data_IF_118574765497
#
_entry.id   IF_118574765497
#
_cell.length_a   1.000
_cell.length_b   1.000
_cell.length_c   1.000
_cell.angle_alpha   90.00
_cell.angle_beta   90.00
_cell.angle_gamma   90.00
#
_symmetry.space_group_name_H-M   'P 1'
#
loop_
_entity.id
_entity.type
_entity.pdbx_description
1 polymer ?
#
# COMPACT_ATOMS: atom_id res chain seq x y z
N UNK A 1 14.46 -10.56 7.32
CA UNK A 1 13.94 -9.66 6.24
C UNK A 1 14.16 -8.60 6.31
N UNK A 2 14.51 -8.01 5.24
CA UNK A 2 15.04 -6.95 4.70
C UNK A 2 14.12 -5.98 4.97
N UNK A 3 13.74 -4.66 5.82
CA UNK A 3 13.10 -3.69 6.19
C UNK A 3 13.05 -2.81 5.31
N UNK A 4 12.27 -2.50 4.43
CA UNK A 4 12.52 -1.58 3.75
C UNK A 4 11.69 -0.33 4.07
N UNK A 5 12.91 0.24 4.60
CA UNK A 5 12.47 1.59 5.23
C UNK A 5 12.01 2.60 4.51
N UNK A 6 12.68 2.31 2.87
CA UNK A 6 12.09 3.43 1.07
C UNK A 6 10.36 3.33 1.48
N UNK A 7 10.30 2.10 1.33
CA UNK A 7 8.11 2.11 1.27
C UNK A 7 7.68 2.55 2.54
N UNK A 8 8.27 2.68 3.63
CA UNK A 8 8.05 3.35 4.90
C UNK A 8 7.66 4.85 4.46
N UNK A 9 9.05 5.42 4.33
CA UNK A 9 8.99 6.66 3.83
C UNK A 9 7.67 7.24 2.63
N UNK A 10 7.80 6.61 1.53
CA UNK A 10 7.10 6.65 0.58
C UNK A 10 5.13 6.42 0.70
N UNK A 11 5.21 5.36 1.57
CA UNK A 11 3.63 5.73 2.10
C UNK A 11 2.96 6.88 3.28
N UNK A 12 4.09 7.22 4.21
CA UNK A 12 4.31 8.85 4.73
C UNK A 12 3.59 9.79 3.74
N UNK A 13 4.78 10.07 2.81
CA UNK A 13 4.76 10.62 1.65
C UNK A 13 3.41 10.57 0.86
N UNK A 14 2.70 9.59 0.74
CA UNK A 14 1.44 9.31 0.11
C UNK A 14 0.25 9.57 1.03
N UNK A 15 0.40 9.57 2.15
CA UNK A 15 -0.55 9.42 2.75
C UNK A 15 -0.50 11.30 3.50
N UNK A 16 0.43 11.70 3.19
CA UNK A 16 0.47 13.52 3.59
C UNK A 16 -0.18 13.96 2.48
N UNK A 17 0.25 13.20 0.92
CA UNK A 17 -0.48 13.68 -0.39
C UNK A 17 -1.92 13.80 0.06
N UNK A 18 -2.61 12.37 0.65
CA UNK A 18 -4.26 12.28 0.54
C UNK A 18 -4.74 12.97 0.98
N UNK A 19 -3.86 13.58 2.09
CA UNK A 19 -4.94 14.59 3.13
C UNK A 19 -5.07 16.30 2.25
N UNK A 20 -3.88 15.95 2.07
CA UNK A 20 -3.60 17.57 1.01
C UNK A 20 -4.80 17.63 -0.02
N UNK A 21 -4.66 16.45 -0.99
CA UNK A 21 -5.85 16.04 -1.82
C UNK A 21 -7.29 16.32 -1.08
N UNK A 22 -7.56 15.74 -0.19
CA UNK A 22 -8.55 15.53 0.75
C UNK A 22 -9.28 17.02 1.23
N UNK A 23 -8.14 17.77 1.69
CA UNK A 23 -8.21 19.40 1.98
C UNK A 23 -8.78 20.13 0.82
N UNK A 24 -8.39 19.82 -0.13
CA UNK A 24 -8.90 20.90 -1.28
C UNK A 24 -9.64 20.23 -2.31
N UNK A 25 -10.23 19.23 -1.95
CA UNK A 25 -11.87 18.74 -2.83
C UNK A 25 -12.74 18.81 -1.83
N UNK A 26 -12.92 18.77 -0.33
CA UNK A 26 -13.79 19.11 0.32
C UNK A 26 -14.05 20.44 0.86
N UNK A 27 -15.04 20.98 0.14
CA UNK A 27 -15.25 22.41 0.47
C UNK A 27 -16.15 22.92 1.63
N UNK A 28 -16.14 22.31 3.02
CA UNK A 28 -16.53 21.92 4.54
C UNK A 28 -15.54 22.73 4.80
N UNK A 29 -13.89 22.54 4.35
CA UNK A 29 -12.76 22.94 4.96
C UNK A 29 -12.29 23.51 4.22
N UNK A 30 -11.79 24.80 4.71
CA UNK A 30 -11.71 26.63 4.70
C UNK A 30 -10.03 26.53 5.16
N UNK A 31 -8.86 26.77 4.02
CA UNK A 31 -7.71 27.17 4.08
C UNK A 31 -7.48 28.69 4.00
N UNK A 32 -7.07 29.34 5.10
CA UNK A 32 -6.56 30.71 4.25
C UNK A 32 -5.27 30.83 4.08
N UNK A 33 -5.68 32.15 2.94
CA UNK A 33 -4.29 31.98 2.33
C UNK A 33 -2.66 32.34 3.01
N UNK A 34 -1.66 32.10 2.64
CA UNK A 34 -1.26 31.55 2.11
C UNK A 34 -1.76 29.80 1.44
N UNK A 35 -2.41 29.55 0.47
CA UNK A 35 -2.82 27.86 0.48
C UNK A 35 -1.33 27.12 0.65
N UNK A 36 -0.59 27.30 -0.41
CA UNK A 36 0.14 26.31 -0.47
C UNK A 36 1.62 25.73 0.88
N UNK A 37 1.67 26.75 1.55
CA UNK A 37 2.52 26.47 3.06
C UNK A 37 1.54 25.96 3.44
N UNK A 38 0.03 26.37 3.81
CA UNK A 38 -0.74 25.79 4.83
C UNK A 38 -1.06 24.39 4.94
N UNK A 39 -1.61 23.66 3.37
CA UNK A 39 -1.45 22.58 2.59
C UNK A 39 -0.56 21.37 3.28
N UNK A 40 0.62 22.27 2.75
CA UNK A 40 2.23 21.46 3.15
C UNK A 40 2.03 21.40 5.02
N UNK A 41 2.42 22.35 5.41
CA UNK A 41 1.88 22.14 7.16
C UNK A 41 0.85 21.18 7.57
N UNK A 42 -0.55 21.29 6.81
CA UNK A 42 -1.32 20.01 6.90
C UNK A 42 -0.93 19.04 6.86
N UNK A 43 -0.34 18.50 5.36
CA UNK A 43 -0.22 17.33 5.57
C UNK A 43 1.01 16.49 6.24
N UNK A 44 1.94 17.77 6.44
CA UNK A 44 3.18 17.39 7.69
C UNK A 44 2.72 16.76 8.92
N UNK A 45 1.63 17.50 9.24
CA UNK A 45 1.02 17.39 10.53
C UNK A 45 0.24 16.04 10.67
N UNK A 46 -0.03 15.93 10.05
CA UNK A 46 -1.21 14.92 9.56
C UNK A 46 -0.59 13.35 9.23
N UNK A 47 0.72 13.50 8.57
CA UNK A 47 1.46 12.23 8.42
C UNK A 47 2.28 11.96 9.94
N UNK A 48 2.12 13.20 10.64
CA UNK A 48 3.09 12.81 11.97
C UNK A 48 2.26 12.33 12.91
N UNK A 49 0.92 12.67 12.98
CA UNK A 49 -0.70 12.10 13.70
C UNK A 49 -0.36 10.69 13.10
N UNK A 50 -0.62 10.24 11.85
CA UNK A 50 -0.79 9.41 11.33
C UNK A 50 0.75 8.20 11.97
N UNK A 51 1.87 8.69 11.86
CA UNK A 51 2.75 8.13 12.53
C UNK A 51 3.22 7.62 13.67
N UNK A 52 2.53 8.73 14.41
CA UNK A 52 2.57 8.32 16.25
C UNK A 52 1.37 8.41 16.74
N UNK A 53 0.19 8.85 16.76
CA UNK A 53 -1.41 8.75 17.13
C UNK A 53 -1.59 8.23 17.08
N UNK A 54 -1.97 7.60 15.46
CA UNK A 54 -2.91 6.58 15.32
C UNK A 54 -2.97 5.11 15.47
N UNK A 55 -1.01 4.84 16.01
CA UNK A 55 -0.97 3.37 16.44
C UNK A 55 -1.24 3.51 17.67
N UNK A 56 -0.78 4.37 18.77
CA UNK A 56 -1.30 4.42 20.18
C UNK A 56 -3.29 4.43 19.95
N UNK A 57 -3.84 5.21 19.52
CA UNK A 57 -4.81 5.22 19.35
C UNK A 57 -5.81 3.81 18.66
N UNK A 58 -5.09 2.62 17.77
CA UNK A 58 -5.87 1.55 17.12
C UNK A 58 -5.15 0.28 17.98
N UNK A 59 -3.97 0.70 18.90
CA UNK A 59 -3.73 0.06 20.25
C UNK A 59 -5.00 -0.60 21.49
N UNK A 60 -5.57 1.19 21.41
CA UNK A 60 -6.25 1.23 22.67
C UNK A 60 -7.88 0.76 22.30
N UNK A 61 -7.92 1.05 21.11
CA UNK A 61 -9.00 0.13 19.93
C UNK A 61 -8.83 -0.93 19.69
N UNK A 62 -8.11 -1.85 19.83
CA UNK A 62 -7.70 -3.34 19.51
C UNK A 62 -9.24 -3.98 19.84
N UNK A 63 -9.31 -4.03 20.50
CA UNK A 63 -10.22 -4.84 21.62
C UNK A 63 -11.85 -4.74 21.03
N UNK A 64 -11.85 -3.57 20.57
CA UNK A 64 -13.04 -3.04 19.66
C UNK A 64 -12.98 -3.14 18.48
N UNK A 65 -12.01 -3.17 17.55
CA UNK A 65 -11.85 -3.90 15.98
C UNK A 65 -12.38 -5.29 16.01
N UNK A 66 -12.74 -6.19 17.19
CA UNK A 66 -13.44 -7.39 16.97
C UNK A 66 -14.21 -7.38 16.95
N UNK A 67 -14.87 -6.41 17.65
CA UNK A 67 -16.45 -6.29 18.24
C UNK A 67 -17.23 -5.29 16.98
N UNK A 68 -16.94 -4.38 16.62
CA UNK A 68 -17.28 -3.50 15.54
C UNK A 68 -17.16 -3.61 13.58
N UNK A 69 -16.75 -4.90 13.66
CA UNK A 69 -16.23 -5.94 12.29
C UNK A 69 -15.33 -4.21 11.55
N UNK A 70 -14.77 -3.49 12.08
CA UNK A 70 -14.59 -2.30 10.90
C UNK A 70 -14.96 -1.40 11.38
N UNK A 71 -16.20 -0.87 12.05
CA UNK A 71 -16.34 1.01 12.82
C UNK A 71 -15.29 1.84 13.41
N UNK A 72 -14.63 0.94 13.80
CA UNK A 72 -13.21 1.41 14.68
C UNK A 72 -12.31 1.97 13.60
N UNK A 73 -12.26 1.91 12.22
CA UNK A 73 -11.84 2.06 11.73
C UNK A 73 -12.11 3.45 11.19
N UNK A 74 -13.30 3.90 10.50
CA UNK A 74 -14.29 5.22 10.23
C UNK A 74 -13.46 6.16 11.61
N UNK A 75 -13.91 5.60 12.81
CA UNK A 75 -13.85 6.32 14.21
C UNK A 75 -12.14 6.75 14.29
N UNK A 76 -11.33 5.61 14.28
CA UNK A 76 -10.15 6.53 14.25
C UNK A 76 -9.15 7.14 12.85
N UNK A 77 -9.89 6.93 12.09
CA UNK A 77 -9.47 8.23 10.86
C UNK A 77 -10.06 9.63 11.24
N UNK A 78 -11.54 9.13 11.59
CA UNK A 78 -12.16 10.87 12.12
C UNK A 78 -11.36 11.42 13.19
N UNK A 79 -10.72 10.43 13.96
CA UNK A 79 -10.28 11.32 15.73
C UNK A 79 -9.40 11.25 14.85
N UNK A 80 -8.03 11.32 13.74
CA UNK A 80 -6.84 11.77 13.83
C UNK A 80 -7.41 12.86 12.55
N UNK A 81 -8.64 13.25 12.20
CA UNK A 81 -8.97 14.25 11.49
C UNK A 81 -9.11 15.66 12.61
N UNK A 82 -10.24 15.08 13.30
CA UNK A 82 -10.53 15.93 14.90
C UNK A 82 -9.28 16.69 15.78
N UNK A 83 -8.28 15.46 15.52
CA UNK A 83 -7.24 16.26 16.43
C UNK A 83 -6.12 17.09 15.26
N UNK A 84 -6.14 17.09 14.09
CA UNK A 84 -5.48 17.71 13.24
C UNK A 84 -6.06 19.24 13.37
N UNK A 85 -7.67 18.86 13.57
CA UNK A 85 -8.48 20.77 13.39
C UNK A 85 -7.95 20.89 14.86
N UNK A 86 -7.66 20.60 15.60
CA UNK A 86 -7.81 20.64 17.17
C UNK A 86 -5.57 21.49 17.30
N UNK A 87 -5.11 20.80 16.41
CA UNK A 87 -3.80 20.99 16.75
C UNK A 87 -3.49 22.73 15.68
N UNK A 88 -4.51 22.76 14.75
CA UNK A 88 -4.28 23.58 13.45
C UNK A 88 -5.45 24.54 13.35
N UNK A 89 -5.84 24.72 14.43
CA UNK A 89 -7.21 25.32 14.66
C UNK A 89 -7.49 27.03 14.18
N UNK A 90 -6.18 27.34 13.43
CA UNK A 90 -5.45 28.73 13.10
C UNK A 90 -5.36 28.41 11.35
N UNK A 91 -5.14 26.96 10.93
CA UNK A 91 -4.78 26.59 9.69
C UNK A 91 -6.23 25.86 9.05
N UNK A 92 -7.20 25.17 9.69
CA UNK A 92 -7.72 24.50 9.26
C UNK A 92 -9.69 24.87 10.45
N UNK A 93 -10.21 25.38 9.37
CA UNK A 93 -11.56 25.08 9.89
C UNK A 93 -12.61 24.30 9.91
N UNK A 94 -13.04 23.19 10.49
CA UNK A 94 -14.03 22.14 10.07
C UNK A 94 -15.45 23.06 10.64
N UNK A 95 -16.42 22.67 9.69
CA UNK A 95 -17.67 23.55 10.30
C UNK A 95 -18.64 22.43 11.31
N UNK A 96 -18.26 20.85 10.93
CA UNK A 96 -18.76 19.85 12.01
C UNK A 96 -18.29 19.16 11.99
N UNK A 97 -18.36 17.83 12.68
CA UNK A 97 -18.16 16.77 13.04
C UNK A 97 -18.52 15.82 11.88
N UNK A 98 -19.70 16.25 10.90
CA UNK A 98 -20.04 14.99 9.99
C UNK A 98 -18.49 15.68 8.62
N UNK A 99 -18.48 16.58 8.71
CA UNK A 99 -17.14 16.90 7.68
C UNK A 99 -15.86 16.13 8.00
N UNK A 100 -15.70 16.17 9.39
CA UNK A 100 -14.55 15.28 9.64
C UNK A 100 -14.77 13.86 9.53
N UNK A 101 -15.96 13.50 9.77
CA UNK A 101 -15.86 12.00 8.92
C UNK A 101 -15.93 11.63 7.27
N UNK A 102 -16.28 12.60 7.07
CA UNK A 102 -16.20 12.45 5.24
C UNK A 102 -14.74 12.83 5.16
N UNK A 103 -14.30 14.10 5.87
CA UNK A 103 -12.86 14.35 5.67
C UNK A 103 -12.07 13.00 6.03
N UNK A 104 -12.05 12.24 6.68
CA UNK A 104 -10.99 11.19 7.32
C UNK A 104 -12.18 9.78 6.60
N UNK A 105 -12.96 9.54 6.22
CA UNK A 105 -13.27 8.64 4.79
C UNK A 105 -12.60 9.29 3.50
N UNK A 106 -12.79 10.49 3.12
CA UNK A 106 -12.19 10.35 1.74
C UNK A 106 -10.24 10.57 1.92
N UNK A 107 -10.02 10.88 3.20
CA UNK A 107 -7.96 10.44 3.26
C UNK A 107 -8.31 9.33 2.65
N UNK A 108 -8.63 8.45 3.11
CA UNK A 108 -8.43 6.97 2.91
C UNK A 108 -8.74 6.57 1.78
N UNK A 109 -10.04 7.14 0.89
CA UNK A 109 -10.02 6.36 0.05
C UNK A 109 -8.82 7.10 -1.21
N UNK A 110 -8.40 8.31 -1.03
CA UNK A 110 -8.11 9.48 -1.87
C UNK A 110 -6.49 8.11 -1.43
N UNK A 111 -6.05 8.28 -0.40
CA UNK A 111 -5.05 7.02 -0.04
C UNK A 111 -4.89 5.53 -0.83
N UNK A 112 -6.10 5.17 -0.79
CA UNK A 112 -6.19 3.70 -1.55
C UNK A 112 -6.28 3.70 -2.96
N UNK A 113 -6.50 4.99 -3.57
CA UNK A 113 -6.40 5.21 -5.00
C UNK A 113 -5.39 6.02 -5.08
N UNK A 114 -4.26 6.57 -4.66
CA UNK A 114 -3.02 6.73 -5.24
C UNK A 114 -2.01 5.50 -4.93
N UNK A 115 -2.39 4.83 -3.89
CA UNK A 115 -1.40 3.70 -3.66
C UNK A 115 -1.70 2.91 -4.57
N UNK A 116 -2.45 2.08 -5.70
CA UNK A 116 -3.14 1.79 -6.72
C UNK A 116 -2.49 2.50 -8.19
N UNK A 117 -3.13 3.78 -8.03
CA UNK A 117 -2.09 4.67 -9.28
C UNK A 117 -0.53 4.56 -9.18
N UNK A 118 0.13 4.42 -8.02
CA UNK A 118 1.40 4.38 -7.92
C UNK A 118 1.90 2.77 -8.14
N UNK A 119 1.44 1.75 -8.06
CA UNK A 119 1.85 0.46 -8.47
C UNK A 119 2.63 0.12 -7.17
N UNK A 120 2.42 0.28 -6.06
CA UNK A 120 3.03 0.37 -4.88
C UNK A 120 2.48 -1.10 -4.04
N UNK A 121 1.82 -2.11 -4.70
CA UNK A 121 1.14 -3.00 -4.90
C UNK A 121 2.33 -3.95 -5.09
N UNK A 122 3.26 -5.34 -4.12
CA UNK A 122 3.97 -5.71 -4.87
C UNK A 122 3.13 -6.87 -5.99
N UNK A 123 3.43 -7.13 -7.03
CA UNK A 123 3.22 -8.34 -7.87
C UNK A 123 3.01 -9.49 -6.81
N UNK A 124 1.94 -10.25 -6.85
CA UNK A 124 1.90 -11.46 -6.41
C UNK A 124 2.98 -11.96 -7.50
N UNK A 125 4.28 -12.48 -6.57
CA UNK A 125 5.14 -13.63 -7.32
C UNK A 125 4.65 -14.90 -6.75
N UNK A 126 3.96 -15.58 -8.17
CA UNK A 126 3.36 -16.56 -7.34
C UNK A 126 4.31 -17.56 -7.01
N UNK A 127 5.12 -17.37 -6.32
CA UNK A 127 6.68 -18.66 -6.19
C UNK A 127 6.41 -20.14 -6.32
N UNK A 128 4.96 -20.43 -6.47
CA UNK A 128 4.68 -21.29 -7.19
C UNK A 128 4.98 -21.87 -8.54
N UNK A 129 4.98 -20.90 -9.67
CA UNK A 129 5.60 -20.72 -10.37
C UNK A 129 6.89 -21.25 -10.93
N UNK A 130 7.61 -21.63 -9.56
CA UNK A 130 8.88 -21.86 -9.78
C UNK A 130 8.43 -23.72 -10.52
N UNK A 131 9.39 -23.59 -12.07
CA UNK A 131 9.82 -24.74 -12.31
C UNK A 131 9.47 -25.85 -11.55
N UNK A 132 8.56 -26.60 -11.80
CA UNK A 132 7.97 -28.29 -10.92
C UNK A 132 9.57 -28.91 -10.97
N UNK A 133 9.61 -29.13 -10.27
CA UNK A 133 11.32 -29.59 -9.43
C UNK A 133 11.30 -30.46 -10.61
N UNK A 134 12.13 -30.94 -11.74
CA UNK A 134 12.78 -32.38 -12.20
C UNK A 134 12.11 -33.38 -11.45
N UNK A 135 11.42 -33.81 -10.97
CA UNK A 135 11.01 -35.20 -10.44
C UNK A 135 11.92 -36.32 -10.82
N UNK A 136 13.30 -36.64 -10.84
CA UNK A 136 13.33 -37.80 -11.37
C UNK A 136 12.84 -39.03 -10.82
N UNK A 137 12.03 -39.67 -11.53
CA UNK A 137 11.21 -40.64 -11.60
C UNK A 137 12.32 -41.83 -11.30
N UNK A 138 12.36 -42.43 -10.08
CA UNK A 138 13.11 -43.29 -9.57
C UNK A 138 12.79 -44.53 -10.21
N UNK A 139 11.80 -44.40 -11.02
CA UNK A 139 11.45 -45.70 -11.29
C UNK A 139 11.69 -46.10 -12.83
N UNK A 140 12.46 -47.28 -13.15
CA UNK A 140 12.94 -47.39 -14.27
C UNK A 140 12.27 -47.97 -15.39
N UNK A 141 11.28 -48.10 -14.92
CA UNK A 141 10.07 -48.99 -15.87
C UNK A 141 8.60 -47.30 -16.80
N UNK A 142 9.13 -46.33 -15.91
CA UNK A 142 8.13 -45.23 -16.62
C UNK A 142 9.04 -44.34 -18.07
N UNK A 143 8.13 -44.69 -18.96
CA UNK A 143 8.74 -44.23 -20.57
C UNK A 143 9.74 -42.65 -20.44
N UNK A 144 9.77 -42.11 -19.24
CA UNK A 144 10.43 -41.08 -18.67
C UNK A 144 11.94 -40.51 -19.22
N UNK A 145 12.57 -41.90 -18.96
CA UNK A 145 13.83 -41.90 -19.99
C UNK A 145 14.08 -41.66 -20.82
N UNK A 146 13.21 -42.13 -21.79
CA UNK A 146 12.98 -42.22 -23.22
C UNK A 146 12.80 -40.57 -23.31
N UNK A 147 11.65 -39.72 -23.26
CA UNK A 147 11.10 -38.93 -23.39
C UNK A 147 12.73 -37.84 -22.89
N UNK A 148 13.34 -37.66 -21.96
CA UNK A 148 14.40 -37.15 -21.35
C UNK A 148 15.57 -37.05 -21.97
N UNK A 149 15.93 -38.43 -22.79
CA UNK A 149 16.64 -38.80 -23.73
C UNK A 149 16.58 -38.05 -25.13
N UNK A 150 15.27 -38.25 -25.57
CA UNK A 150 14.97 -37.48 -27.00
C UNK A 150 14.47 -35.98 -26.70
N UNK A 151 14.41 -35.23 -25.15
CA UNK A 151 14.59 -33.62 -25.40
C UNK A 151 16.45 -33.86 -25.40
N UNK A 152 17.20 -34.43 -24.59
CA UNK A 152 18.67 -34.20 -24.36
C UNK A 152 19.22 -34.03 -25.59
N UNK A 153 18.52 -35.32 -26.43
CA UNK A 153 18.96 -35.34 -28.02
C UNK A 153 18.56 -33.81 -29.15
N UNK A 154 17.44 -33.86 -28.60
CA UNK A 154 16.72 -32.52 -29.63
C UNK A 154 17.55 -31.44 -29.05
N UNK A 155 17.90 -30.96 -28.04
CA UNK A 155 18.58 -30.03 -27.20
C UNK A 155 20.11 -29.92 -27.51
N UNK A 156 21.33 -31.15 -27.60
CA UNK A 156 22.55 -31.10 -28.19
C UNK A 156 22.14 -31.16 -29.71
N UNK A 157 21.47 -31.34 -30.18
CA UNK A 157 21.14 -31.14 -31.95
C UNK A 157 20.96 -29.67 -31.92
N UNK A 158 20.03 -28.90 -31.09
CA UNK A 158 20.09 -27.36 -31.81
C UNK A 158 21.05 -26.62 -31.03
N UNK A 159 21.42 -26.73 -29.74
CA UNK A 159 22.77 -26.82 -29.75
C UNK A 159 24.28 -26.35 -30.35
N UNK A 160 24.29 -27.90 -31.10
CA UNK A 160 25.25 -28.24 -32.03
C UNK A 160 24.70 -27.64 -33.52
N UNK A 161 23.80 -27.43 -33.48
CA UNK A 161 23.65 -26.92 -34.84
C UNK A 161 23.38 -25.40 -35.43
N UNK A 162 23.26 -25.04 -33.96
CA UNK A 162 23.78 -23.12 -33.66
C UNK A 162 25.33 -22.75 -33.46
N UNK A 163 26.13 -23.94 -33.63
CA UNK A 163 27.68 -24.03 -33.18
C UNK A 163 28.12 -23.97 -34.81
N UNK A 164 27.32 -24.66 -35.25
CA UNK A 164 27.81 -24.40 -36.79
C UNK A 164 27.66 -23.54 -38.04
N UNK A 165 26.92 -22.69 -37.60
CA UNK A 165 26.52 -21.51 -38.21
C UNK A 165 26.65 -20.05 -37.81
N UNK A 166 28.45 -20.02 -37.09
CA UNK A 166 29.07 -19.49 -37.01
C UNK A 166 30.40 -19.48 -37.70
#
# INVERSE_FOLDING_TARGET
MKFNWKLVLMLILLNGTAIGLTALLLPGITVPPPRLLHLLTLGAMFGLLNAFVKPIVQFLTISLLFVTYGLVIIIVNTLMFILLEFFLSDLLIVNSIWWAIIGGTAVSLVGVFLENLFGLSPPIIDDTAQPEPILIDSNPNTGRYDQIMSQARKLKEEVLGHENQQ
#
